data_IF_916505254761
#
_entry.id   IF_916505254761
#
_cell.length_a   1.000
_cell.length_b   1.000
_cell.length_c   1.000
_cell.angle_alpha   90.00
_cell.angle_beta   90.00
_cell.angle_gamma   90.00
#
_symmetry.space_group_name_H-M   'P 1'
#
loop_
_entity.id
_entity.type
_entity.pdbx_description
1 polymer ?
#
# COMPACT_ATOMS: atom_id res chain seq x y z
N UNK A 1 9.07 10.37 34.45
CA UNK A 1 10.05 10.01 33.55
C UNK A 1 10.17 8.59 33.56
N UNK A 2 9.50 7.93 32.59
CA UNK A 2 10.11 6.14 32.77
C UNK A 2 10.68 6.04 31.83
N UNK A 3 11.82 5.34 31.98
CA UNK A 3 13.24 4.63 31.42
C UNK A 3 11.79 3.43 30.97
N UNK A 4 12.42 3.35 29.38
CA UNK A 4 12.23 1.54 29.40
C UNK A 4 13.79 0.93 28.85
N UNK A 5 13.49 0.18 29.97
CA UNK A 5 14.39 -0.80 30.52
C UNK A 5 14.43 -1.84 28.67
N UNK A 6 14.96 -1.95 27.80
CA UNK A 6 14.87 -2.95 26.88
C UNK A 6 16.02 -4.23 27.38
N UNK A 7 15.41 -5.44 27.46
CA UNK A 7 15.66 -6.48 27.74
C UNK A 7 15.99 -7.14 26.32
N UNK A 8 17.37 -7.09 26.36
CA UNK A 8 17.83 -8.25 25.07
C UNK A 8 17.59 -9.62 25.58
N UNK A 9 17.05 -10.33 25.01
CA UNK A 9 16.74 -11.68 24.82
C UNK A 9 18.26 -11.95 24.08
N UNK A 10 19.05 -12.27 24.80
CA UNK A 10 20.00 -13.60 24.44
C UNK A 10 19.77 -14.82 23.98
N UNK A 11 19.15 -15.29 23.25
CA UNK A 11 18.67 -16.68 22.30
C UNK A 11 20.10 -16.88 22.26
N UNK A 12 20.59 -18.25 22.93
CA UNK A 12 21.70 -19.20 22.83
C UNK A 12 21.34 -19.77 21.69
N UNK A 13 22.19 -19.93 20.59
CA UNK A 13 22.40 -20.68 19.25
C UNK A 13 22.43 -21.87 19.83
N UNK A 14 21.53 -23.06 19.40
CA UNK A 14 22.18 -24.50 19.13
C UNK A 14 23.46 -24.82 18.22
N UNK A 15 24.49 -25.42 19.05
CA UNK A 15 25.75 -25.71 18.14
C UNK A 15 25.05 -26.48 16.84
N UNK A 16 25.31 -26.32 15.92
CA UNK A 16 25.03 -27.22 14.40
C UNK A 16 26.01 -28.31 14.57
N UNK A 17 26.20 -29.69 13.85
CA UNK A 17 26.57 -30.06 13.65
C UNK A 17 27.54 -29.97 12.22
N UNK A 18 28.57 -30.60 12.21
CA UNK A 18 29.47 -29.97 11.22
C UNK A 18 28.79 -30.28 9.68
N UNK A 19 28.36 -28.96 8.62
CA UNK A 19 27.73 -29.31 7.70
C UNK A 19 28.49 -29.82 6.69
N UNK A 20 27.75 -30.62 5.94
CA UNK A 20 28.95 -30.85 4.87
C UNK A 20 29.09 -29.74 3.75
N UNK A 21 30.43 -29.50 3.03
CA UNK A 21 30.58 -28.04 2.15
C UNK A 21 30.15 -28.15 0.88
N UNK A 22 29.60 -27.12 0.86
CA UNK A 22 28.54 -27.11 -0.56
C UNK A 22 29.55 -26.23 -1.73
N UNK A 23 29.17 -27.09 -2.77
CA UNK A 23 30.18 -26.29 -3.84
C UNK A 23 29.87 -24.70 -3.70
N UNK A 24 31.11 -24.05 -4.10
CA UNK A 24 30.67 -22.74 -4.29
C UNK A 24 30.21 -22.29 -5.49
N UNK A 25 29.03 -21.72 -5.20
CA UNK A 25 28.17 -21.20 -6.49
C UNK A 25 28.60 -19.83 -7.08
N UNK A 26 28.90 -19.68 -8.33
CA UNK A 26 29.64 -18.76 -8.89
C UNK A 26 28.75 -17.24 -8.65
N UNK A 27 29.89 -15.79 -8.16
CA UNK A 27 28.81 -14.73 -7.95
C UNK A 27 27.75 -14.14 -8.79
N UNK A 28 27.92 -14.59 -10.32
CA UNK A 28 27.13 -14.02 -10.98
C UNK A 28 25.42 -14.75 -10.77
N UNK A 29 25.54 -16.01 -10.55
CA UNK A 29 24.09 -16.60 -10.42
C UNK A 29 23.84 -16.43 -8.95
N UNK A 30 24.80 -15.95 -7.74
CA UNK A 30 24.04 -15.18 -6.71
C UNK A 30 23.19 -14.07 -7.10
N UNK A 31 23.85 -12.87 -7.69
CA UNK A 31 23.41 -11.67 -8.08
C UNK A 31 22.05 -11.78 -9.09
N UNK A 32 21.94 -13.18 -9.70
CA UNK A 32 20.67 -13.40 -10.52
C UNK A 32 19.81 -13.96 -9.35
N UNK A 33 19.97 -14.49 -8.76
CA UNK A 33 18.55 -14.77 -7.35
C UNK A 33 18.42 -13.92 -6.44
N UNK A 34 19.64 -13.04 -5.90
CA UNK A 34 19.18 -12.24 -5.57
C UNK A 34 18.40 -11.00 -5.69
N UNK A 35 18.46 -11.29 -6.86
CA UNK A 35 17.59 -9.62 -7.90
C UNK A 35 16.00 -10.41 -8.27
N UNK A 36 16.29 -11.78 -8.43
CA UNK A 36 14.75 -11.97 -8.59
C UNK A 36 14.26 -12.36 -6.81
N UNK A 37 14.89 -12.67 -5.94
CA UNK A 37 14.29 -12.63 -4.92
C UNK A 37 14.04 -11.53 -4.01
N UNK A 38 14.95 -10.30 -4.66
CA UNK A 38 14.58 -8.49 -4.10
C UNK A 38 13.47 -8.40 -3.76
N UNK A 39 13.05 -7.83 -2.78
CA UNK A 39 11.90 -7.09 -2.67
C UNK A 39 11.50 -6.44 -4.08
N UNK A 40 10.38 -6.72 -4.45
CA UNK A 40 9.50 -5.76 -5.33
C UNK A 40 9.62 -4.33 -5.09
N UNK A 41 10.14 -2.96 -5.07
CA UNK A 41 9.53 -1.97 -4.73
C UNK A 41 8.03 -1.56 -5.20
N UNK A 42 7.40 -2.33 -4.55
CA UNK A 42 5.98 -2.17 -4.47
C UNK A 42 4.99 -0.35 -4.61
N UNK A 43 5.91 0.00 -3.61
CA UNK A 43 5.50 1.16 -2.55
C UNK A 43 5.77 2.53 -4.45
N UNK A 44 7.19 2.16 -4.26
CA UNK A 44 7.62 3.13 -5.44
C UNK A 44 7.01 2.80 -7.13
N UNK A 45 6.25 1.75 -7.10
CA UNK A 45 5.54 1.44 -8.78
C UNK A 45 4.37 2.24 -7.81
N UNK A 46 3.51 1.99 -7.04
CA UNK A 46 2.27 2.45 -6.45
C UNK A 46 2.46 4.45 -6.65
N UNK A 47 3.13 4.85 -6.21
CA UNK A 47 3.71 6.36 -6.41
C UNK A 47 3.85 6.03 -7.91
N UNK A 48 4.43 6.11 -8.92
CA UNK A 48 4.56 6.04 -10.43
C UNK A 48 2.90 5.68 -11.08
N UNK A 49 2.27 4.87 -10.74
CA UNK A 49 1.03 4.44 -11.49
C UNK A 49 0.07 5.38 -10.82
N UNK A 50 0.10 6.19 -9.42
CA UNK A 50 -0.90 7.26 -9.17
C UNK A 50 -0.24 8.51 -9.73
N UNK A 51 0.64 8.85 -9.77
CA UNK A 51 1.57 9.86 -10.36
C UNK A 51 0.89 9.98 -12.09
N UNK A 52 1.31 8.90 -12.43
CA UNK A 52 0.41 8.72 -13.97
C UNK A 52 -1.04 8.96 -14.38
N UNK A 53 -2.11 8.10 -13.46
CA UNK A 53 -3.05 8.31 -12.76
C UNK A 53 -3.52 9.97 -12.62
N UNK A 54 -3.23 10.44 -11.77
CA UNK A 54 -2.90 11.65 -11.95
C UNK A 54 -3.09 13.17 -13.45
N UNK A 55 -1.73 12.39 -13.69
CA UNK A 55 -1.89 13.70 -14.83
C UNK A 55 -2.56 12.91 -16.27
N UNK A 56 -2.87 11.87 -16.25
CA UNK A 56 -3.86 11.87 -17.29
C UNK A 56 -5.57 12.12 -16.80
N UNK A 57 -5.83 11.83 -15.85
CA UNK A 57 -7.37 12.37 -15.52
C UNK A 57 -7.21 13.51 -14.27
N UNK A 58 -6.50 14.33 -14.44
CA UNK A 58 -6.17 15.58 -13.47
C UNK A 58 -7.47 16.40 -13.07
N UNK A 59 -8.56 16.38 -14.58
CA UNK A 59 -9.80 16.99 -14.61
C UNK A 59 -10.87 16.70 -12.92
N UNK A 60 -10.82 15.24 -13.29
CA UNK A 60 -11.30 14.18 -12.40
C UNK A 60 -10.73 13.54 -10.90
N UNK A 61 -9.25 13.98 -11.08
CA UNK A 61 -9.37 13.22 -10.20
C UNK A 61 -8.36 14.37 -8.97
N UNK A 62 -8.38 13.87 -7.86
CA UNK A 62 -7.21 15.03 -7.06
C UNK A 62 -6.26 13.91 -5.74
N UNK A 63 -5.08 14.90 -5.36
CA UNK A 63 -4.92 14.29 -4.07
C UNK A 63 -5.54 14.19 -2.93
N UNK A 64 -5.93 13.48 -1.61
CA UNK A 64 -6.21 13.96 -0.63
C UNK A 64 -5.00 14.80 0.37
N UNK A 65 -5.21 14.63 1.77
CA UNK A 65 -4.19 15.32 2.27
C UNK A 65 -2.96 13.93 2.53
N UNK A 66 -3.34 12.61 2.07
CA UNK A 66 -2.82 11.87 2.52
C UNK A 66 -1.48 11.41 0.66
N UNK A 67 -2.30 11.95 -0.03
CA UNK A 67 -1.96 12.33 -1.43
C UNK A 67 -2.24 10.99 -2.06
N UNK A 68 -3.49 10.34 -1.73
CA UNK A 68 -4.13 8.79 -2.38
C UNK A 68 -4.61 9.84 -3.44
N UNK A 69 -5.47 9.01 -4.92
CA UNK A 69 -6.08 9.66 -5.52
C UNK A 69 -7.30 9.49 -5.23
N UNK A 70 -8.25 10.77 -5.20
CA UNK A 70 -9.80 10.67 -5.12
C UNK A 70 -10.48 11.28 -6.34
N UNK A 71 -11.96 11.25 -6.26
CA UNK A 71 -12.61 11.71 -7.43
C UNK A 71 -13.03 13.22 -6.56
N UNK A 72 -12.85 14.28 -7.78
CA UNK A 72 -12.73 15.31 -7.44
C UNK A 72 -14.06 15.88 -7.62
N UNK A 73 -15.12 16.33 -6.50
CA UNK A 73 -16.26 16.84 -5.99
C UNK A 73 -17.31 15.81 -5.90
N UNK A 74 -16.95 14.46 -6.26
CA UNK A 74 -17.38 13.60 -5.97
C UNK A 74 -17.87 12.69 -3.95
N UNK A 75 -18.56 11.96 -3.76
CA UNK A 75 -18.65 11.67 -2.51
C UNK A 75 -19.44 10.04 -2.58
N UNK A 76 -18.59 9.24 -2.03
CA UNK A 76 -18.70 7.85 -1.95
C UNK A 76 -20.07 7.59 -0.47
N UNK A 77 -21.03 7.35 -0.76
CA UNK A 77 -22.23 6.77 0.67
C UNK A 77 -22.05 5.77 0.54
N UNK A 78 -21.44 4.72 1.30
CA UNK A 78 -21.73 3.08 1.54
C UNK A 78 -22.11 2.90 3.10
N UNK A 79 -23.58 2.28 3.56
CA UNK A 79 -24.68 1.98 2.81
C UNK A 79 -25.68 3.25 3.28
N UNK A 80 -26.52 4.33 2.55
CA UNK A 80 -27.38 4.98 2.29
C UNK A 80 -28.29 4.55 2.77
N UNK A 81 -29.20 4.95 3.72
CA UNK A 81 -30.85 5.40 3.65
C UNK A 81 -31.42 6.06 2.91
N UNK A 82 -32.84 6.15 3.03
CA UNK A 82 -33.85 6.90 2.01
C UNK A 82 -33.63 8.57 2.63
N UNK A 83 -33.58 8.58 4.35
CA UNK A 83 -33.42 9.69 4.49
C UNK A 83 -32.56 10.26 4.31
N UNK A 84 -30.82 9.61 4.25
CA UNK A 84 -29.86 10.16 3.65
C UNK A 84 -29.44 10.56 2.40
N UNK A 85 -30.53 9.93 1.48
CA UNK A 85 -30.54 10.08 0.06
C UNK A 85 -30.78 11.24 0.04
N UNK A 86 -32.17 11.87 0.52
CA UNK A 86 -33.26 12.89 0.38
C UNK A 86 -32.50 14.06 1.00
N UNK A 87 -31.77 13.72 2.44
CA UNK A 87 -31.41 15.09 2.79
C UNK A 87 -29.56 15.46 2.12
N UNK A 88 -28.70 14.39 1.29
CA UNK A 88 -27.86 15.24 0.34
C UNK A 88 -28.54 15.67 -0.76
N UNK A 89 -29.80 15.40 -1.35
CA UNK A 89 -30.05 15.82 -2.64
C UNK A 89 -30.81 17.29 -1.84
N UNK A 90 -31.75 17.56 -1.04
CA UNK A 90 -32.25 18.81 -0.36
C UNK A 90 -30.52 19.65 0.06
N UNK A 91 -29.76 18.98 0.41
CA UNK A 91 -28.34 20.03 0.30
C UNK A 91 -27.47 20.07 -1.07
N UNK A 92 -28.05 19.79 -2.41
CA UNK A 92 -28.06 19.99 -3.25
C UNK A 92 -26.83 19.21 -4.22
N UNK A 93 -26.50 18.37 -3.52
CA UNK A 93 -25.46 16.81 -4.13
C UNK A 93 -27.21 16.14 -5.36
N UNK A 94 -26.00 15.73 -6.23
CA UNK A 94 -27.09 14.58 -6.92
C UNK A 94 -25.96 13.50 -7.38
N UNK A 95 -27.02 12.44 -7.58
CA UNK A 95 -26.54 11.22 -7.73
C UNK A 95 -26.12 10.94 -9.09
N UNK A 96 -24.74 11.26 -9.27
CA UNK A 96 -23.84 10.30 -10.72
C UNK A 96 -23.78 9.26 -11.02
N UNK A 97 -23.90 8.59 -9.96
CA UNK A 97 -23.51 6.46 -10.24
C UNK A 97 -24.31 6.09 -8.52
N UNK A 98 -25.00 4.99 -8.83
CA UNK A 98 -25.31 4.36 -7.84
C UNK A 98 -24.63 2.78 -8.31
N UNK A 99 -23.96 1.86 -7.56
CA UNK A 99 -23.34 0.84 -7.78
C UNK A 99 -23.82 -0.42 -7.13
N UNK A 100 -24.33 -1.25 -6.97
CA UNK A 100 -24.54 -2.16 -5.70
C UNK A 100 -22.84 -3.58 -5.74
N UNK A 101 -22.78 -3.37 -4.81
CA UNK A 101 -21.63 -4.70 -4.25
C UNK A 101 -21.84 -5.60 -3.73
#
# INVERSE_FOLDING_TARGET
MLAAVGVQAQLRLPSLPSLPSLPSVPPPVLRSVDSTLAPADLSGLRRRSIDQLLSRHARELERDPAGEPVLRGELLAVPSSAAARDALSAAGFTIVREQVL
#
